data_IF_675468168913
#
_entry.id   IF_675468168913
#
_cell.length_a   1.000
_cell.length_b   1.000
_cell.length_c   1.000
_cell.angle_alpha   90.00
_cell.angle_beta   90.00
_cell.angle_gamma   90.00
#
_symmetry.space_group_name_H-M   'P 1'
#
loop_
_entity.id
_entity.type
_entity.pdbx_description
1 polymer ?
#
# COMPACT_ATOMS: atom_id res chain seq x y z
N UNK A 1 -33.77 46.02 33.10
CA UNK A 1 -35.30 45.01 32.43
C UNK A 1 -35.03 45.33 30.84
N UNK A 2 -34.94 44.11 30.19
CA UNK A 2 -34.82 43.96 28.94
C UNK A 2 -35.67 44.17 28.04
N UNK A 3 -36.39 44.99 27.23
CA UNK A 3 -37.88 45.39 26.85
C UNK A 3 -37.85 44.43 25.30
N UNK A 4 -38.98 44.00 25.12
CA UNK A 4 -38.35 42.98 23.56
C UNK A 4 -38.85 44.09 22.95
N UNK A 5 -38.79 43.38 21.79
CA UNK A 5 -38.96 44.38 20.44
C UNK A 5 -39.85 44.70 20.11
N UNK A 6 -40.80 43.54 20.48
CA UNK A 6 -42.60 44.05 20.60
C UNK A 6 -42.85 45.29 21.25
N UNK A 7 -42.87 45.70 22.65
CA UNK A 7 -42.74 46.04 23.74
C UNK A 7 -41.87 48.08 22.72
N UNK A 8 -40.36 47.50 22.43
CA UNK A 8 -40.17 48.59 21.74
C UNK A 8 -40.79 49.27 20.65
N UNK A 9 -41.45 48.53 19.65
CA UNK A 9 -42.45 48.99 18.76
C UNK A 9 -43.71 50.12 19.13
N UNK A 10 -44.16 49.06 19.69
CA UNK A 10 -45.30 49.38 20.65
C UNK A 10 -45.15 50.62 21.41
N UNK A 11 -44.19 51.38 22.16
CA UNK A 11 -43.37 52.33 22.64
C UNK A 11 -43.17 53.24 21.69
N UNK A 12 -42.11 53.33 20.64
CA UNK A 12 -42.69 53.99 19.78
C UNK A 12 -43.76 54.31 18.99
N UNK A 13 -44.19 53.19 18.43
CA UNK A 13 -45.50 54.10 18.22
C UNK A 13 -46.64 54.46 18.87
N UNK A 14 -46.60 54.17 20.13
CA UNK A 14 -47.10 55.42 21.33
C UNK A 14 -46.54 56.42 21.56
N UNK A 15 -44.89 56.78 21.61
CA UNK A 15 -44.88 58.15 21.93
C UNK A 15 -45.15 58.85 20.51
N UNK A 16 -45.09 58.77 18.76
CA UNK A 16 -45.62 58.87 17.79
C UNK A 16 -46.67 59.85 18.20
N UNK A 17 -47.22 58.96 18.17
CA UNK A 17 -49.03 59.16 18.63
C UNK A 17 -48.88 60.70 19.91
N UNK A 18 -48.45 60.24 20.92
CA UNK A 18 -48.78 61.53 21.90
C UNK A 18 -47.29 62.71 21.44
N UNK A 19 -46.62 62.81 20.85
CA UNK A 19 -45.88 64.19 20.13
C UNK A 19 -46.83 64.28 18.88
N UNK A 20 -47.62 63.78 18.16
CA UNK A 20 -48.48 64.59 17.24
C UNK A 20 -49.63 64.82 18.47
N UNK A 21 -50.08 64.61 19.21
CA UNK A 21 -51.16 64.66 19.89
C UNK A 21 -50.68 66.30 20.56
N UNK A 22 -49.08 66.43 21.02
CA UNK A 22 -48.72 67.30 21.92
C UNK A 22 -48.69 68.52 21.14
N UNK A 23 -47.89 68.20 19.91
CA UNK A 23 -48.14 69.47 18.46
C UNK A 23 -49.18 69.51 17.88
N UNK A 24 -50.39 69.34 17.94
CA UNK A 24 -52.11 69.47 17.48
C UNK A 24 -52.29 70.32 18.62
N UNK A 25 -52.28 70.36 20.08
CA UNK A 25 -52.50 70.89 21.02
C UNK A 25 -51.67 71.82 21.14
N UNK A 26 -50.22 72.26 21.14
CA UNK A 26 -49.62 73.00 21.22
C UNK A 26 -49.78 74.48 19.79
N UNK A 27 -49.99 73.73 18.72
CA UNK A 27 -50.32 74.45 17.41
C UNK A 27 -51.55 75.31 17.32
N UNK A 28 -52.88 74.70 18.04
CA UNK A 28 -53.73 75.36 18.25
C UNK A 28 -54.02 76.28 19.53
N UNK A 29 -53.10 76.07 20.47
CA UNK A 29 -52.98 76.95 21.47
C UNK A 29 -52.24 78.54 20.94
N UNK A 30 -51.01 78.44 19.98
CA UNK A 30 -50.47 79.43 19.65
C UNK A 30 -51.82 80.20 18.12
N UNK A 31 -52.79 79.52 17.69
CA UNK A 31 -53.76 80.54 16.54
C UNK A 31 -54.60 80.77 17.60
N UNK A 32 -54.95 80.81 18.81
CA UNK A 32 -55.83 81.27 20.47
C UNK A 32 -57.02 80.50 19.30
N UNK A 33 -57.09 79.11 19.20
CA UNK A 33 -58.37 79.08 19.12
C UNK A 33 -59.60 78.29 20.48
N UNK A 34 -61.03 78.48 20.06
CA UNK A 34 -61.28 78.39 21.68
C UNK A 34 -61.25 76.55 22.43
N UNK A 35 -60.69 76.37 23.30
CA UNK A 35 -60.77 75.82 24.36
C UNK A 35 -61.83 74.00 24.07
N UNK A 36 -63.01 74.67 23.45
CA UNK A 36 -63.76 73.73 23.00
C UNK A 36 -63.04 73.22 21.64
N UNK A 37 -62.89 73.90 21.08
CA UNK A 37 -62.26 73.84 19.18
C UNK A 37 -61.05 72.56 19.40
N UNK A 38 -59.89 73.12 20.56
CA UNK A 38 -58.94 72.18 20.85
C UNK A 38 -59.15 70.97 21.14
N UNK A 39 -59.90 70.51 21.99
CA UNK A 39 -60.70 69.17 22.58
C UNK A 39 -61.23 68.58 21.37
N UNK A 40 -62.05 69.07 20.59
CA UNK A 40 -62.83 68.05 19.27
C UNK A 40 -62.09 67.96 18.38
N UNK A 41 -61.02 68.56 17.74
CA UNK A 41 -59.62 68.14 17.06
C UNK A 41 -59.14 67.17 17.09
N UNK A 42 -58.38 67.39 18.59
CA UNK A 42 -57.83 66.06 19.09
C UNK A 42 -58.03 64.91 19.26
N UNK A 43 -59.97 64.80 19.52
CA UNK A 43 -60.57 63.44 19.62
C UNK A 43 -60.66 62.96 18.40
N UNK A 44 -60.93 64.22 17.38
CA UNK A 44 -61.20 63.48 16.01
C UNK A 44 -59.54 62.91 15.31
N UNK A 45 -58.86 63.40 15.60
CA UNK A 45 -57.17 63.17 15.25
C UNK A 45 -57.17 62.00 15.71
N UNK A 46 -57.26 61.57 17.33
CA UNK A 46 -56.88 60.26 17.79
C UNK A 46 -57.54 59.08 17.55
N UNK A 47 -58.58 58.96 17.05
CA UNK A 47 -59.04 57.56 16.34
C UNK A 47 -58.61 56.92 15.30
N UNK A 48 -58.17 58.08 14.10
CA UNK A 48 -57.62 57.40 13.00
C UNK A 48 -55.88 57.09 13.61
N UNK A 49 -55.31 57.99 14.03
CA UNK A 49 -53.86 57.40 14.62
C UNK A 49 -53.75 56.29 15.32
N UNK A 50 -54.67 56.02 16.08
CA UNK A 50 -54.61 54.67 17.21
C UNK A 50 -55.10 53.72 16.08
N UNK A 51 -56.15 53.46 14.81
CA UNK A 51 -56.25 52.91 14.20
C UNK A 51 -54.84 52.46 13.20
N UNK A 52 -54.34 53.91 13.01
CA UNK A 52 -52.76 53.12 12.04
C UNK A 52 -51.72 52.34 12.28
N UNK A 53 -51.74 52.73 13.80
CA UNK A 53 -50.48 52.26 14.67
C UNK A 53 -51.17 51.03 15.53
N UNK A 54 -52.77 50.73 15.53
CA UNK A 54 -52.59 49.21 15.65
C UNK A 54 -53.01 47.96 14.26
N UNK A 55 -53.19 49.04 13.07
CA UNK A 55 -52.69 48.28 11.71
C UNK A 55 -51.42 48.28 11.26
N UNK A 56 -50.47 48.77 11.96
CA UNK A 56 -48.98 48.85 11.75
C UNK A 56 -48.49 47.70 12.37
N UNK A 57 -48.57 47.75 13.71
CA UNK A 57 -48.28 46.67 14.51
C UNK A 57 -49.04 45.69 14.02
N UNK A 58 -49.87 45.14 14.04
CA UNK A 58 -50.56 44.09 13.37
C UNK A 58 -49.87 43.42 12.27
N UNK A 59 -49.27 44.48 10.99
CA UNK A 59 -48.72 43.75 10.05
C UNK A 59 -47.20 43.30 10.17
N UNK A 60 -46.92 43.96 10.89
CA UNK A 60 -45.13 43.49 11.47
C UNK A 60 -45.08 42.07 12.48
N UNK A 61 -46.23 42.36 13.38
CA UNK A 61 -46.33 40.83 14.16
C UNK A 61 -46.85 39.39 12.96
N UNK A 62 -47.54 39.86 12.48
CA UNK A 62 -47.78 39.04 11.90
C UNK A 62 -46.54 38.17 11.13
N UNK A 63 -46.31 39.25 10.01
CA UNK A 63 -44.77 38.82 9.15
C UNK A 63 -43.77 38.17 10.46
N UNK A 64 -43.61 38.96 11.32
CA UNK A 64 -42.66 38.29 12.23
C UNK A 64 -43.38 37.03 12.82
N UNK A 65 -44.55 36.53 13.19
CA UNK A 65 -44.56 35.09 13.79
C UNK A 65 -44.59 34.74 12.24
N UNK A 66 -44.78 34.55 11.07
CA UNK A 66 -44.87 33.48 9.66
C UNK A 66 -43.28 33.50 9.93
N UNK A 67 -42.39 34.41 9.78
CA UNK A 67 -40.89 34.47 9.37
C UNK A 67 -40.28 33.12 10.76
N UNK A 68 -40.85 33.54 11.88
CA UNK A 68 -40.56 32.36 13.28
C UNK A 68 -40.77 30.80 13.16
N UNK A 69 -42.56 30.73 12.64
CA UNK A 69 -42.70 29.25 12.01
C UNK A 69 -42.32 28.33 11.48
N UNK A 70 -41.88 29.64 10.42
CA UNK A 70 -40.64 28.85 8.81
C UNK A 70 -39.28 28.53 9.46
N UNK A 71 -38.56 30.14 10.02
CA UNK A 71 -37.71 28.89 10.57
C UNK A 71 -37.35 27.74 11.24
N UNK A 72 -38.69 27.52 12.05
CA UNK A 72 -38.53 26.26 12.86
C UNK A 72 -39.00 25.04 11.91
N UNK A 73 -39.97 25.03 11.29
CA UNK A 73 -40.38 24.12 10.36
C UNK A 73 -39.27 23.59 9.19
N UNK A 74 -38.05 24.99 8.86
CA UNK A 74 -36.96 24.42 8.27
C UNK A 74 -35.82 23.85 9.52
N UNK A 75 -36.14 24.12 10.82
CA UNK A 75 -35.16 23.38 11.73
C UNK A 75 -35.68 22.09 11.82
N UNK A 76 -36.70 21.58 11.84
CA UNK A 76 -37.78 20.70 11.92
C UNK A 76 -37.40 19.39 10.64
N UNK A 77 -36.93 20.26 9.51
CA UNK A 77 -36.95 19.51 8.56
C UNK A 77 -38.04 18.74 7.42
N UNK A 78 -39.20 19.46 7.69
CA UNK A 78 -40.60 19.18 6.62
C UNK A 78 -40.35 19.77 5.27
N UNK A 79 -40.04 19.46 4.94
CA UNK A 79 -39.94 19.95 3.31
C UNK A 79 -41.20 19.81 2.78
N UNK A 80 -42.23 19.97 3.08
CA UNK A 80 -43.97 19.85 2.03
C UNK A 80 -44.72 21.05 2.25
N UNK A 81 -44.33 22.09 2.25
CA UNK A 81 -45.12 23.39 2.78
C UNK A 81 -44.95 24.39 1.80
N UNK A 82 -46.74 24.32 1.05
CA UNK A 82 -46.48 25.23 -0.36
C UNK A 82 -47.57 26.36 0.71
N UNK A 83 -47.30 27.72 1.41
CA UNK A 83 -48.07 28.59 1.19
C UNK A 83 -48.53 29.65 0.43
N UNK A 84 -49.52 29.88 0.43
CA UNK A 84 -50.52 31.03 0.11
C UNK A 84 -49.54 32.05 -0.15
N UNK A 85 -49.24 32.35 -1.55
CA UNK A 85 -48.50 34.04 -1.63
C UNK A 85 -49.54 34.95 -1.43
N UNK A 86 -49.53 35.83 -0.39
CA UNK A 86 -50.40 36.78 -0.29
C UNK A 86 -49.88 38.40 -0.58
N UNK A 87 -50.10 38.45 -1.63
CA UNK A 87 -49.63 39.76 -1.89
C UNK A 87 -47.95 39.94 -2.88
N UNK A 88 -48.37 40.36 -4.03
CA UNK A 88 -46.89 40.01 -5.05
C UNK A 88 -46.48 40.95 -4.91
N UNK A 89 -46.16 41.94 -4.27
CA UNK A 89 -44.93 43.76 -3.67
C UNK A 89 -44.44 43.34 -2.55
N UNK A 90 -44.34 42.67 -1.78
CA UNK A 90 -43.50 42.31 -0.19
C UNK A 90 -42.23 42.02 -0.42
N UNK A 91 -41.65 42.78 0.15
CA UNK A 91 -39.85 42.38 0.25
C UNK A 91 -39.74 40.88 0.97
N UNK A 92 -41.13 40.59 2.10
CA UNK A 92 -40.92 40.07 2.64
C UNK A 92 -41.26 38.38 2.33
N UNK A 93 -42.21 38.52 1.00
CA UNK A 93 -42.16 37.24 0.05
C UNK A 93 -40.86 36.52 -0.71
N UNK A 94 -40.18 37.81 -1.47
CA UNK A 94 -38.61 37.76 -1.80
C UNK A 94 -37.95 36.89 -1.00
N UNK A 95 -37.67 37.57 0.35
CA UNK A 95 -36.99 37.31 1.46
C UNK A 95 -37.45 35.72 1.93
N UNK A 96 -38.49 35.34 1.80
CA UNK A 96 -39.21 33.97 2.27
C UNK A 96 -38.23 33.06 1.08
N UNK A 97 -38.74 33.50 -0.17
CA UNK A 97 -38.86 32.80 -1.38
C UNK A 97 -36.92 32.73 -2.10
N UNK A 98 -35.89 33.64 -1.26
CA UNK A 98 -34.62 33.23 -1.32
C UNK A 98 -34.52 32.36 0.28
N UNK A 99 -35.00 32.74 1.52
CA UNK A 99 -34.99 31.33 2.32
C UNK A 99 -35.24 30.20 1.62
N UNK A 100 -36.07 29.87 1.11
CA UNK A 100 -36.66 28.72 0.58
C UNK A 100 -35.54 27.96 -0.49
N UNK A 101 -35.14 28.78 -1.02
CA UNK A 101 -34.00 28.31 -1.95
C UNK A 101 -32.50 27.95 -1.49
N UNK A 102 -32.24 28.86 -0.28
CA UNK A 102 -31.49 28.04 0.41
C UNK A 102 -31.46 27.03 1.24
N UNK A 103 -32.85 27.27 1.49
CA UNK A 103 -33.01 25.68 2.61
C UNK A 103 -32.76 24.37 1.90
N UNK A 104 -33.75 24.61 0.41
CA UNK A 104 -33.93 23.41 -0.26
C UNK A 104 -32.34 22.77 -1.02
N UNK A 105 -31.30 24.48 -1.21
CA UNK A 105 -30.16 23.70 -1.87
C UNK A 105 -29.28 23.77 -0.66
N UNK A 106 -29.45 24.04 0.76
CA UNK A 106 -28.31 22.79 1.85
C UNK A 106 -29.29 21.58 2.04
N UNK A 107 -30.36 21.37 1.92
CA UNK A 107 -31.04 20.13 2.14
C UNK A 107 -30.22 18.99 1.14
N UNK A 108 -30.39 19.28 -0.35
CA UNK A 108 -29.89 18.71 -1.01
C UNK A 108 -28.51 18.52 -0.99
N UNK A 109 -27.60 19.07 -0.84
CA UNK A 109 -26.13 19.23 -0.15
C UNK A 109 -25.69 18.13 0.40
N UNK A 110 -26.87 18.37 1.97
CA UNK A 110 -26.42 17.02 2.48
C UNK A 110 -26.83 15.64 2.61
N UNK A 111 -27.84 15.59 1.74
CA UNK A 111 -28.24 14.31 1.12
C UNK A 111 -27.33 13.99 0.09
N UNK A 112 -26.61 14.89 -0.65
CA UNK A 112 -25.42 14.26 -1.80
C UNK A 112 -24.56 13.88 -0.85
N UNK A 113 -24.04 14.85 0.37
CA UNK A 113 -22.99 14.28 0.72
C UNK A 113 -22.97 13.31 1.72
N UNK A 114 -24.25 12.69 1.94
CA UNK A 114 -24.37 11.47 2.86
C UNK A 114 -24.50 10.31 1.47
N UNK A 115 -24.92 10.43 0.76
CA UNK A 115 -25.14 9.25 -0.33
C UNK A 115 -23.65 9.62 -0.91
N UNK A 116 -23.14 10.33 -1.26
CA UNK A 116 -21.16 10.26 -1.04
C UNK A 116 -20.54 9.12 -0.32
N UNK A 117 -20.57 9.74 0.88
CA UNK A 117 -20.43 8.83 2.21
C UNK A 117 -21.02 6.97 2.01
N UNK A 118 -22.37 7.21 2.01
CA UNK A 118 -22.55 5.88 1.66
C UNK A 118 -22.23 4.60 0.36
N UNK A 119 -21.68 5.32 -0.68
CA UNK A 119 -21.20 5.15 -2.15
C UNK A 119 -19.77 4.46 -0.97
N UNK A 120 -19.32 5.48 -1.27
CA UNK A 120 -17.46 5.26 -0.40
C UNK A 120 -17.29 4.49 0.34
N UNK A 121 -18.58 4.06 1.29
CA UNK A 121 -18.09 2.93 2.28
C UNK A 121 -18.73 1.55 1.54
N UNK A 122 -19.48 2.00 0.76
CA UNK A 122 -19.83 0.56 0.19
C UNK A 122 -18.19 0.17 -0.95
N UNK A 123 -17.72 1.39 -1.54
CA UNK A 123 -16.91 0.68 -2.87
C UNK A 123 -15.82 0.25 -1.52
N UNK A 124 -15.55 1.00 -0.27
CA UNK A 124 -14.71 0.57 0.14
C UNK A 124 -14.69 -1.57 0.65
N UNK A 125 -16.22 -1.56 1.39
CA UNK A 125 -16.33 -2.61 1.88
C UNK A 125 -16.39 -4.07 0.71
N UNK A 126 -16.75 -3.24 -0.76
CA UNK A 126 -16.47 -3.97 -1.83
C UNK A 126 -15.18 -4.56 -2.40
N UNK A 127 -14.28 -4.10 -1.89
CA UNK A 127 -12.32 -4.07 -2.23
C UNK A 127 -12.21 -5.43 -1.27
N UNK A 128 -11.80 -6.22 -1.90
CA UNK A 128 -11.02 -7.74 -1.79
C UNK A 128 -9.55 -7.34 -0.23
N UNK A 129 -9.35 -6.00 -0.86
CA UNK A 129 -7.97 -5.57 -0.02
C UNK A 129 -8.75 -4.89 1.45
N UNK A 130 -7.60 -5.88 2.95
CA UNK A 130 -8.23 -5.51 3.73
C UNK A 130 -7.33 -3.77 4.02
N UNK A 131 -8.59 -3.04 3.99
CA UNK A 131 -8.19 -1.67 4.51
C UNK A 131 -8.53 -0.69 5.87
N UNK A 132 -8.04 0.06 6.85
CA UNK A 132 -8.46 0.66 8.23
C UNK A 132 -7.76 1.57 7.80
N UNK A 133 -8.50 3.02 8.71
CA UNK A 133 -8.49 4.27 8.96
C UNK A 133 -8.82 4.72 10.32
N UNK A 134 -7.21 5.24 10.76
CA UNK A 134 -7.08 5.76 11.83
C UNK A 134 -6.82 7.37 12.32
N UNK A 135 -7.36 7.82 13.05
CA UNK A 135 -7.49 9.17 13.35
C UNK A 135 -6.14 10.09 14.45
N UNK A 136 -6.39 11.05 14.49
CA UNK A 136 -5.23 11.64 14.87
C UNK A 136 -4.75 11.13 16.46
N UNK A 137 -5.91 10.57 17.11
CA UNK A 137 -5.32 9.65 18.63
C UNK A 137 -5.30 8.18 18.36
N UNK A 138 -4.96 8.17 16.83
CA UNK A 138 -4.89 6.52 16.79
C UNK A 138 -5.63 5.61 17.02
N UNK A 139 -6.94 6.22 16.89
CA UNK A 139 -8.62 5.51 17.04
C UNK A 139 -8.66 5.28 15.73
N UNK A 140 -9.41 3.61 15.75
CA UNK A 140 -9.72 3.53 14.55
C UNK A 140 -11.57 4.36 14.04
N UNK A 141 -11.41 4.92 12.56
CA UNK A 141 -12.02 5.65 11.96
C UNK A 141 -13.07 4.71 11.43
N UNK A 142 -12.16 3.67 10.37
CA UNK A 142 -13.27 2.86 9.50
C UNK A 142 -12.31 2.00 9.22
N UNK A 143 -12.95 0.52 8.81
CA UNK A 143 -12.64 -0.80 8.54
C UNK A 143 -13.58 -0.92 7.44
N UNK A 144 -13.08 -1.68 6.45
CA UNK A 144 -13.52 -2.50 5.67
C UNK A 144 -14.27 -4.25 5.81
N UNK A 145 -14.78 -4.90 4.92
CA UNK A 145 -15.13 -6.31 5.22
C UNK A 145 -13.95 -6.60 5.25
N UNK A 146 -13.21 -6.90 4.27
CA UNK A 146 -11.85 -7.76 4.39
C UNK A 146 -11.09 -7.59 5.66
N UNK A 147 -11.04 -6.30 5.85
CA UNK A 147 -9.84 -6.36 6.92
C UNK A 147 -10.54 -6.80 8.25
N UNK A 148 -12.24 -6.97 8.53
CA UNK A 148 -12.74 -7.76 9.52
C UNK A 148 -12.85 -8.98 9.45
N UNK A 149 -12.81 -9.40 8.62
CA UNK A 149 -12.98 -10.65 8.06
C UNK A 149 -11.11 -11.29 8.51
N UNK A 150 -10.04 -10.50 7.91
CA UNK A 150 -9.08 -11.36 8.66
C UNK A 150 -8.53 -11.22 9.74
N UNK A 151 -8.63 -9.94 10.35
CA UNK A 151 -8.25 -9.61 11.91
C UNK A 151 -9.78 -10.90 12.77
N UNK A 152 -9.41 -11.42 12.79
CA UNK A 152 -10.59 -12.02 13.98
C UNK A 152 -10.89 -11.93 15.09
N UNK A 153 -11.02 -10.56 15.84
CA UNK A 153 -11.13 -9.59 16.94
C UNK A 153 -12.36 -8.57 16.08
N UNK A 154 -13.06 -8.35 17.34
CA UNK A 154 -13.94 -7.20 16.82
C UNK A 154 -13.27 -5.89 17.00
N UNK A 155 -12.98 -5.35 15.72
CA UNK A 155 -12.30 -3.96 15.71
C UNK A 155 -13.89 -2.80 16.07
N UNK A 156 -13.93 -2.68 16.68
CA UNK A 156 -15.09 -1.35 17.25
C UNK A 156 -14.41 0.18 16.84
N UNK A 157 -15.42 1.15 16.24
CA UNK A 157 -14.84 2.05 15.69
C UNK A 157 -14.28 3.08 17.08
N UNK A 158 -13.49 3.66 17.07
CA UNK A 158 -12.96 4.04 18.55
C UNK A 158 -11.87 3.44 19.07
N UNK A 159 -11.55 2.45 18.92
CA UNK A 159 -10.52 1.83 19.35
C UNK A 159 -9.04 1.82 19.87
N UNK A 160 -8.41 1.88 20.22
CA UNK A 160 -6.79 2.28 19.45
C UNK A 160 -6.30 1.09 19.10
N UNK A 161 -5.17 1.77 18.28
CA UNK A 161 -4.45 0.64 17.42
C UNK A 161 -3.48 -0.25 18.16
N UNK A 162 -3.06 0.29 19.02
CA UNK A 162 -2.60 -0.82 19.90
C UNK A 162 -3.53 -1.63 20.47
N UNK A 163 -4.61 -1.43 21.06
CA UNK A 163 -5.52 -2.69 21.33
C UNK A 163 -5.87 -4.03 20.59
N UNK A 164 -5.90 -3.21 18.87
CA UNK A 164 -6.41 -3.88 18.12
C UNK A 164 -4.56 -4.84 17.59
N UNK A 165 -3.66 -4.66 17.85
CA UNK A 165 -2.84 -5.24 17.84
C UNK A 165 -1.56 -4.66 16.79
N UNK A 166 -1.93 -3.30 16.31
CA UNK A 166 -0.86 -2.23 15.53
C UNK A 166 -0.35 -1.67 16.03
N UNK A 167 1.34 -1.66 15.51
CA UNK A 167 2.69 -0.81 16.45
C UNK A 167 2.79 -0.32 15.37
N UNK A 168 3.34 1.10 15.77
CA UNK A 168 3.16 2.44 15.20
C UNK A 168 4.39 2.91 15.55
N UNK A 169 5.37 2.82 14.38
CA UNK A 169 6.68 3.26 14.67
C UNK A 169 6.80 4.15 13.27
N UNK A 170 7.59 5.01 13.73
CA UNK A 170 7.80 6.78 12.84
C UNK A 170 6.77 6.99 11.86
N UNK A 171 5.51 6.66 12.03
CA UNK A 171 4.14 6.79 11.52
C UNK A 171 3.75 5.99 10.28
N UNK A 172 4.59 4.69 10.02
CA UNK A 172 4.23 3.28 9.83
C UNK A 172 3.18 2.37 10.54
N UNK A 173 2.07 2.43 10.15
CA UNK A 173 1.34 0.89 10.74
C UNK A 173 1.66 -0.16 10.60
N UNK A 174 1.81 -1.21 11.07
CA UNK A 174 2.80 -2.69 10.95
C UNK A 174 1.73 -3.51 12.41
N UNK A 175 1.21 -4.52 11.53
CA UNK A 175 0.51 -5.68 12.12
C UNK A 175 1.00 -6.78 12.20
N UNK A 176 1.12 -7.37 13.06
CA UNK A 176 1.71 -9.24 13.59
C UNK A 176 1.38 -10.21 12.85
N UNK A 177 -0.67 -10.14 12.42
CA UNK A 177 -1.14 -11.16 11.23
C UNK A 177 -0.98 -10.97 9.81
N UNK A 178 -0.34 -9.43 9.28
CA UNK A 178 0.48 -8.94 7.97
C UNK A 178 1.68 -9.08 7.71
N UNK A 179 2.07 -10.78 7.62
CA UNK A 179 3.63 -11.00 7.57
C UNK A 179 4.00 -11.32 6.23
N UNK A 180 5.16 -11.19 6.13
CA UNK A 180 5.60 -11.46 4.71
C UNK A 180 5.10 -12.09 3.66
N UNK A 181 4.30 -12.34 3.61
CA UNK A 181 3.01 -12.73 2.47
C UNK A 181 2.64 -11.57 2.01
N UNK A 182 2.54 -10.69 2.87
CA UNK A 182 1.38 -9.75 2.89
C UNK A 182 2.41 -8.39 2.11
N UNK A 183 2.15 -7.58 1.50
CA UNK A 183 2.84 -6.05 0.91
C UNK A 183 1.52 -5.30 1.72
N UNK A 184 2.15 -4.77 3.13
CA UNK A 184 1.50 -3.93 4.21
C UNK A 184 2.12 -2.65 3.32
N UNK A 185 1.09 -1.74 3.18
CA UNK A 185 0.79 -0.24 2.83
C UNK A 185 0.68 0.78 4.33
N UNK A 186 1.52 1.73 4.75
CA UNK A 186 0.73 2.63 5.56
C UNK A 186 1.19 4.57 5.06
N UNK A 187 -0.32 4.84 4.84
CA UNK A 187 -0.23 6.68 4.12
C UNK A 187 -0.41 7.07 5.41
N UNK A 188 0.13 7.64 6.23
CA UNK A 188 -0.66 9.57 7.01
C UNK A 188 -0.90 10.39 6.17
N UNK A 189 -1.33 11.15 5.94
CA UNK A 189 -1.51 12.22 5.52
C UNK A 189 -2.57 13.59 6.24
N UNK A 190 -3.13 14.55 5.90
CA UNK A 190 -3.26 15.71 7.05
C UNK A 190 -4.83 15.90 6.34
N UNK A 191 -6.16 15.55 7.13
CA UNK A 191 -6.98 16.21 6.73
C UNK A 191 -7.39 17.42 7.67
N UNK A 192 -7.84 18.59 7.44
CA UNK A 192 -8.09 19.44 8.09
C UNK A 192 -7.13 19.84 9.26
N UNK A 193 -5.67 19.96 9.22
CA UNK A 193 -4.91 19.82 10.01
C UNK A 193 -4.61 18.87 11.22
N UNK A 194 -5.37 17.96 11.18
CA UNK A 194 -5.41 16.45 11.82
C UNK A 194 -4.86 15.04 10.91
N UNK A 195 -3.87 14.83 11.75
CA UNK A 195 -2.78 13.88 11.21
C UNK A 195 -3.92 12.36 11.35
N UNK A 196 -4.16 11.62 9.83
CA UNK A 196 -4.88 10.74 10.17
C UNK A 196 -4.45 9.66 9.53
N UNK A 197 -4.29 8.58 9.44
CA UNK A 197 -3.37 7.07 8.70
C UNK A 197 -4.50 6.10 8.31
N UNK A 198 -4.04 5.93 7.09
CA UNK A 198 -4.51 4.53 6.06
C UNK A 198 -3.35 3.82 6.47
N UNK A 199 -4.41 2.48 6.68
CA UNK A 199 -3.17 0.82 6.14
C UNK A 199 -3.96 0.08 4.96
N UNK A 200 -3.67 -0.44 4.19
CA UNK A 200 -3.96 -1.45 3.28
C UNK A 200 -2.29 -2.83 3.15
N UNK A 201 -3.57 -3.97 3.26
CA UNK A 201 -2.24 -5.23 3.19
C UNK A 201 -2.60 -5.72 1.93
N UNK A 202 -2.11 -6.05 0.75
CA UNK A 202 -2.06 -6.85 -0.28
C UNK A 202 -1.49 -8.14 -0.13
N UNK A 203 -2.22 -9.31 -0.30
CA UNK A 203 -2.03 -10.55 -0.61
C UNK A 203 -1.06 -10.33 -1.74
N UNK A 204 0.04 -11.09 -1.48
CA UNK A 204 1.68 -11.69 -2.60
C UNK A 204 1.43 -12.99 -2.54
N UNK A 205 1.02 -13.91 -2.16
CA UNK A 205 0.84 -15.38 -1.89
C UNK A 205 0.59 -15.95 -3.37
N UNK A 206 -0.64 -15.92 -3.69
CA UNK A 206 -0.98 -16.29 -5.02
C UNK A 206 -0.22 -15.81 -6.35
N UNK A 207 0.42 -14.49 -6.64
CA UNK A 207 1.26 -14.56 -7.73
C UNK A 207 2.53 -15.13 -7.60
N UNK A 208 3.27 -15.36 -6.24
CA UNK A 208 4.25 -15.90 -5.87
C UNK A 208 4.18 -17.48 -5.89
N UNK A 209 3.31 -18.04 -5.92
CA UNK A 209 2.83 -19.29 -5.75
C UNK A 209 2.53 -19.70 -7.54
N UNK A 210 2.34 -19.08 -8.29
CA UNK A 210 1.98 -19.20 -9.70
C UNK A 210 3.37 -19.29 -10.31
N UNK A 211 4.37 -17.70 -9.78
CA UNK A 211 5.62 -17.79 -10.35
C UNK A 211 6.26 -19.29 -10.33
N UNK A 212 6.70 -19.49 -8.52
CA UNK A 212 7.13 -20.59 -8.26
C UNK A 212 6.77 -21.75 -9.11
N UNK A 213 5.19 -21.81 -9.30
CA UNK A 213 4.85 -23.09 -10.18
C UNK A 213 5.47 -22.79 -11.56
N UNK A 214 5.22 -21.99 -12.23
CA UNK A 214 5.90 -21.52 -13.12
C UNK A 214 7.16 -22.07 -13.46
N UNK A 215 8.25 -21.52 -13.01
CA UNK A 215 9.53 -22.20 -12.65
C UNK A 215 9.57 -24.02 -12.66
N UNK A 216 8.78 -24.45 -11.70
CA UNK A 216 9.08 -25.61 -11.43
C UNK A 216 8.69 -26.69 -12.77
N UNK A 217 7.24 -25.74 -13.40
CA UNK A 217 6.78 -26.60 -14.62
C UNK A 217 7.73 -27.04 -15.69
N UNK A 218 8.60 -25.93 -16.22
CA UNK A 218 9.38 -25.25 -16.96
C UNK A 218 10.98 -26.39 -16.71
N UNK A 219 11.34 -26.35 -15.20
CA UNK A 219 12.16 -27.76 -15.23
C UNK A 219 12.07 -29.11 -14.91
N UNK A 220 10.57 -29.51 -15.09
CA UNK A 220 9.83 -30.49 -15.50
C UNK A 220 10.62 -30.89 -16.95
N UNK A 221 9.88 -29.70 -17.39
CA UNK A 221 9.69 -29.88 -19.08
C UNK A 221 11.01 -30.46 -19.95
N UNK A 222 12.03 -29.54 -18.79
CA UNK A 222 13.60 -29.81 -19.71
C UNK A 222 13.66 -30.96 -19.13
N UNK A 223 13.95 -31.64 -17.64
CA UNK A 223 13.99 -32.96 -17.47
C UNK A 223 13.19 -33.99 -18.29
N UNK A 224 12.14 -33.92 -18.54
CA UNK A 224 11.70 -34.73 -19.48
C UNK A 224 12.17 -34.88 -20.71
N UNK A 225 12.68 -33.64 -21.39
CA UNK A 225 13.65 -33.65 -22.71
C UNK A 225 14.51 -34.38 -22.45
N UNK A 226 15.06 -34.00 -21.67
CA UNK A 226 17.17 -34.83 -21.11
C UNK A 226 17.02 -35.54 -21.57
N UNK A 227 15.84 -36.38 -20.50
CA UNK A 227 16.07 -37.84 -20.14
C UNK A 227 15.33 -38.67 -21.68
N UNK A 228 14.54 -38.27 -22.15
CA UNK A 228 14.31 -38.87 -23.54
C UNK A 228 15.29 -38.70 -24.59
N UNK A 229 16.26 -37.50 -24.58
CA UNK A 229 17.24 -37.45 -25.63
C UNK A 229 18.38 -38.12 -25.18
N UNK A 230 18.47 -38.44 -24.16
CA UNK A 230 19.72 -39.42 -23.76
C UNK A 230 19.22 -40.97 -23.73
N UNK A 231 17.89 -41.24 -23.03
CA UNK A 231 16.99 -42.91 -23.07
C UNK A 231 17.26 -43.34 -24.67
N UNK A 232 16.22 -42.52 -25.43
CA UNK A 232 16.21 -42.80 -26.55
C UNK A 232 17.15 -43.38 -27.58
N UNK A 233 18.02 -42.98 -27.64
CA UNK A 233 19.47 -43.28 -28.44
C UNK A 233 20.34 -44.15 -27.87
N UNK A 234 19.88 -44.49 -26.36
CA UNK A 234 20.55 -45.62 -25.92
C UNK A 234 20.17 -46.78 -26.08
N UNK A 235 18.41 -47.01 -25.98
CA UNK A 235 17.44 -47.51 -26.66
C UNK A 235 17.92 -48.24 -27.50
N UNK A 236 18.08 -47.02 -28.59
CA UNK A 236 18.17 -47.85 -30.06
C UNK A 236 19.38 -48.29 -30.24
N UNK A 237 20.57 -47.80 -29.56
CA UNK A 237 22.28 -48.56 -29.34
C UNK A 237 22.04 -49.60 -29.14
N UNK A 238 21.21 -50.53 -28.22
CA UNK A 238 20.96 -51.47 -27.29
C UNK A 238 19.92 -52.26 -28.59
N UNK A 239 19.21 -51.98 -28.98
CA UNK A 239 18.28 -52.33 -29.98
C UNK A 239 19.40 -52.69 -31.05
N UNK A 240 19.96 -52.06 -31.56
CA UNK A 240 21.19 -52.24 -32.16
C UNK A 240 21.91 -53.55 -32.79
N UNK A 241 22.40 -53.66 -31.25
CA UNK A 241 23.36 -54.74 -30.71
C UNK A 241 22.80 -55.86 -30.64
N UNK A 242 21.26 -55.85 -30.48
CA UNK A 242 20.28 -57.08 -29.79
C UNK A 242 19.71 -57.82 -31.53
N UNK A 243 19.58 -57.05 -32.68
CA UNK A 243 18.84 -57.40 -33.45
C UNK A 243 20.49 -57.84 -34.55
N UNK A 244 21.74 -57.65 -34.66
CA UNK A 244 22.55 -57.81 -35.64
C UNK A 244 23.59 -59.21 -34.88
N UNK A 245 23.26 -60.15 -35.64
CA UNK A 245 24.65 -60.69 -34.92
C UNK A 245 25.84 -61.01 -35.52
N UNK A 246 26.07 -59.96 -36.49
CA UNK A 246 27.20 -59.58 -37.09
C UNK A 246 28.12 -58.23 -36.81
N UNK A 247 28.52 -58.01 -35.65
CA UNK A 247 28.84 -57.14 -35.16
C UNK A 247 30.67 -58.01 -34.18
N UNK A 248 31.45 -57.30 -34.67
CA UNK A 248 32.81 -57.26 -34.51
C UNK A 248 33.04 -56.72 -32.55
N UNK A 249 34.15 -57.46 -31.97
CA UNK A 249 34.02 -57.24 -30.49
C UNK A 249 34.29 -55.60 -30.32
N UNK A 250 34.79 -55.11 -31.38
CA UNK A 250 35.37 -53.24 -31.12
C UNK A 250 33.97 -52.82 -31.44
N UNK A 251 33.54 -53.00 -32.26
CA UNK A 251 32.10 -52.14 -32.63
C UNK A 251 30.95 -52.20 -31.27
N UNK A 252 31.15 -53.52 -30.62
CA UNK A 252 30.32 -54.00 -29.96
C UNK A 252 30.96 -52.72 -28.54
N UNK A 253 31.82 -53.09 -27.94
CA UNK A 253 32.74 -52.09 -27.16
C UNK A 253 32.28 -50.47 -27.60
N UNK A 254 32.67 -50.38 -28.62
CA UNK A 254 32.73 -48.84 -28.97
C UNK A 254 30.88 -48.73 -28.45
N UNK A 255 29.81 -49.43 -29.09
CA UNK A 255 28.74 -48.65 -28.66
C UNK A 255 28.42 -49.18 -27.41
N UNK A 256 28.83 -49.97 -26.37
CA UNK A 256 28.60 -49.99 -24.88
C UNK A 256 29.34 -48.54 -24.64
N UNK A 257 30.49 -48.30 -25.03
CA UNK A 257 31.13 -47.25 -23.91
C UNK A 257 30.51 -45.75 -24.40
N UNK A 258 29.93 -45.73 -25.74
CA UNK A 258 28.65 -44.64 -26.07
C UNK A 258 27.39 -44.55 -24.89
N UNK A 259 27.02 -45.77 -25.01
CA UNK A 259 25.85 -46.35 -23.80
C UNK A 259 26.15 -45.74 -22.72
N UNK A 260 27.26 -46.24 -22.22
CA UNK A 260 28.30 -45.99 -21.00
C UNK A 260 28.48 -44.07 -20.53
N UNK A 261 28.96 -43.48 -21.49
CA UNK A 261 28.69 -42.20 -21.50
C UNK A 261 27.92 -41.37 -21.52
N UNK A 262 26.80 -41.31 -21.96
CA UNK A 262 25.60 -40.51 -21.98
C UNK A 262 24.47 -41.22 -20.69
N UNK A 263 24.61 -42.97 -20.35
CA UNK A 263 24.29 -43.37 -18.75
C UNK A 263 25.02 -42.00 -18.17
N UNK A 264 26.52 -42.03 -18.04
CA UNK A 264 26.85 -40.96 -16.67
C UNK A 264 26.60 -39.63 -16.74
N UNK A 265 26.45 -38.93 -18.29
CA UNK A 265 25.63 -38.07 -18.48
C UNK A 265 24.60 -37.53 -17.59
N UNK A 266 23.48 -38.47 -18.02
CA UNK A 266 22.14 -38.05 -17.70
C UNK A 266 21.90 -38.53 -16.09
N UNK A 267 22.82 -39.38 -15.44
CA UNK A 267 23.01 -39.73 -13.87
C UNK A 267 23.29 -38.15 -13.31
N UNK A 268 25.07 -37.47 -13.61
CA UNK A 268 25.40 -36.08 -13.21
C UNK A 268 23.88 -34.94 -13.46
N UNK A 269 23.25 -35.48 -14.80
CA UNK A 269 21.82 -34.34 -14.91
C UNK A 269 21.01 -34.76 -13.62
N UNK A 270 20.77 -35.95 -12.95
CA UNK A 270 19.85 -35.96 -12.32
C UNK A 270 20.33 -35.53 -11.43
N UNK A 271 21.48 -35.96 -10.74
CA UNK A 271 22.06 -35.42 -9.46
C UNK A 271 22.60 -33.90 -9.32
N UNK A 272 21.79 -33.21 -10.17
CA UNK A 272 22.41 -31.61 -10.30
C UNK A 272 21.13 -31.04 -10.45
N UNK A 273 19.81 -31.62 -11.36
CA UNK A 273 18.49 -31.76 -11.18
C UNK A 273 18.05 -31.64 -9.35
N UNK A 274 18.40 -32.65 -8.77
CA UNK A 274 18.13 -33.02 -7.08
C UNK A 274 18.39 -31.93 -6.42
N UNK A 275 19.75 -31.22 -6.43
CA UNK A 275 20.19 -30.01 -5.88
C UNK A 275 19.81 -28.81 -6.04
N UNK A 276 18.86 -28.55 -6.68
CA UNK A 276 18.10 -27.38 -6.99
C UNK A 276 16.91 -27.51 -7.01
N UNK A 277 16.13 -28.81 -6.63
CA UNK A 277 14.89 -28.82 -6.50
C UNK A 277 14.66 -29.52 -4.97
N UNK A 278 15.63 -30.15 -4.17
CA UNK A 278 15.55 -30.41 -2.64
C UNK A 278 16.48 -29.47 -1.84
N UNK A 279 16.36 -28.07 -1.93
CA UNK A 279 17.24 -27.70 -1.27
C UNK A 279 16.57 -27.63 0.14
N UNK A 280 17.45 -27.99 1.44
CA UNK A 280 16.48 -27.87 2.82
C UNK A 280 16.37 -26.45 2.79
N UNK A 281 15.48 -26.09 4.31
CA UNK A 281 15.37 -25.11 4.81
C UNK A 281 17.04 -24.36 5.50
N UNK A 282 17.26 -23.26 5.36
CA UNK A 282 18.85 -22.88 5.90
C UNK A 282 19.05 -23.28 7.25
N UNK A 283 20.06 -23.86 7.28
CA UNK A 283 20.15 -23.50 9.31
C UNK A 283 20.79 -22.49 9.50
N UNK A 284 20.37 -21.17 9.31
CA UNK A 284 21.56 -19.75 9.43
C UNK A 284 22.22 -19.99 10.65
N UNK A 285 23.63 -19.60 10.75
CA UNK A 285 24.31 -19.43 11.97
C UNK A 285 25.28 -18.39 11.93
N UNK A 286 26.05 -17.79 13.05
CA UNK A 286 27.14 -17.24 12.85
C UNK A 286 28.35 -18.29 12.75
N UNK A 287 29.34 -17.71 11.41
CA UNK A 287 30.07 -18.43 11.45
C UNK A 287 31.41 -18.12 11.07
N UNK A 288 32.52 -17.96 10.41
CA UNK A 288 34.31 -17.25 10.22
C UNK A 288 33.97 -17.65 9.09
N UNK A 289 34.30 -16.76 8.13
CA UNK A 289 34.28 -16.50 6.57
C UNK A 289 35.27 -16.82 5.83
N UNK A 290 36.43 -16.61 6.48
CA UNK A 290 37.97 -16.80 6.39
C UNK A 290 38.00 -18.61 6.08
N UNK A 291 37.56 -19.03 7.14
CA UNK A 291 37.60 -20.91 6.91
C UNK A 291 37.09 -21.11 5.76
N UNK A 292 35.76 -20.58 5.54
CA UNK A 292 34.97 -21.43 4.34
C UNK A 292 35.51 -20.61 3.10
N UNK A 293 36.05 -19.44 2.85
CA UNK A 293 36.53 -19.32 1.82
C UNK A 293 38.26 -19.99 1.45
N UNK A 294 39.41 -20.18 2.62
CA UNK A 294 40.02 -21.33 2.10
C UNK A 294 39.91 -22.64 2.41
N UNK A 295 38.27 -23.21 2.20
CA UNK A 295 37.99 -24.46 1.73
C UNK A 295 37.19 -24.86 0.38
N UNK A 296 36.70 -23.27 0.17
CA UNK A 296 36.26 -23.03 -1.36
C UNK A 296 37.41 -22.63 -2.22
N UNK A 297 38.50 -22.35 -1.61
CA UNK A 297 39.72 -21.89 -2.41
C UNK A 297 40.48 -23.57 -2.98
N UNK A 298 40.36 -24.15 -1.83
CA UNK A 298 40.81 -25.09 -1.90
C UNK A 298 40.40 -26.57 -3.20
N UNK A 299 39.04 -26.28 -3.52
CA UNK A 299 38.21 -26.77 -4.55
C UNK A 299 38.94 -26.27 -5.88
N UNK A 300 39.29 -25.57 -5.65
CA UNK A 300 40.41 -24.90 -7.38
C UNK A 300 41.39 -25.39 -7.62
N UNK A 301 41.57 -25.83 -9.10
CA UNK A 301 42.25 -26.63 -9.17
C UNK A 301 43.72 -25.74 -10.10
N UNK A 302 43.55 -24.85 -10.47
CA UNK A 302 44.47 -23.60 -11.20
C UNK A 302 44.42 -22.60 -10.48
N UNK A 303 45.94 -22.08 -10.67
CA UNK A 303 46.12 -20.96 -9.91
C UNK A 303 45.32 -19.66 -10.04
N UNK A 304 44.57 -19.43 -8.66
CA UNK A 304 44.37 -18.11 -8.56
C UNK A 304 44.14 -17.20 -7.76
N UNK A 305 44.10 -16.13 -7.63
CA UNK A 305 44.57 -15.45 -6.66
C UNK A 305 43.18 -14.51 -6.04
N UNK A 306 42.88 -15.05 -4.52
CA UNK A 306 41.92 -14.45 -4.45
C UNK A 306 42.60 -13.40 -3.42
N UNK A 307 41.52 -12.39 -3.18
CA UNK A 307 42.23 -11.21 -2.34
C UNK A 307 40.50 -11.34 -1.84
N UNK A 308 40.52 -11.23 -0.51
CA UNK A 308 39.24 -10.86 0.81
C UNK A 308 39.39 -9.93 1.79
N UNK A 309 38.63 -8.42 1.44
CA UNK A 309 38.11 -8.19 2.36
C UNK A 309 37.16 -7.66 3.27
N UNK A 310 37.14 -7.27 4.50
CA UNK A 310 36.16 -7.22 5.19
C UNK A 310 35.38 -7.58 6.61
N UNK A 311 34.28 -7.84 6.63
CA UNK A 311 34.19 -8.60 8.49
C UNK A 311 34.10 -10.28 7.84
N UNK A 312 35.19 -10.70 9.26
CA UNK A 312 35.49 -11.90 9.59
C UNK A 312 34.05 -12.58 10.06
N UNK A 313 32.83 -12.54 10.31
CA UNK A 313 31.82 -13.15 10.81
C UNK A 313 30.58 -12.97 9.52
N UNK A 314 29.91 -14.12 9.00
CA UNK A 314 29.20 -13.96 8.02
C UNK A 314 27.89 -14.80 8.79
N UNK A 315 26.38 -14.60 8.19
CA UNK A 315 25.06 -15.12 8.81
C UNK A 315 24.60 -16.00 7.87
N UNK A 316 24.76 -17.50 7.72
CA UNK A 316 24.38 -18.19 6.87
C UNK A 316 24.30 -19.74 7.34
N UNK A 317 23.46 -20.30 6.60
CA UNK A 317 23.68 -21.73 6.61
C UNK A 317 25.34 -21.56 5.95
N UNK A 318 26.08 -22.76 6.13
CA UNK A 318 27.89 -23.18 6.33
C UNK A 318 27.86 -23.78 5.28
N UNK A 319 27.00 -24.74 5.09
CA UNK A 319 27.40 -25.64 3.97
C UNK A 319 26.27 -24.95 2.73
N UNK A 320 25.33 -24.52 2.73
CA UNK A 320 24.72 -23.99 1.48
C UNK A 320 25.67 -22.50 1.12
N UNK A 321 26.22 -21.86 2.14
CA UNK A 321 27.71 -20.86 1.85
C UNK A 321 28.80 -21.34 1.00
N UNK A 322 29.41 -22.18 1.58
CA UNK A 322 30.30 -23.35 0.82
C UNK A 322 29.76 -23.35 -0.17
N UNK A 323 28.61 -23.79 -0.97
CA UNK A 323 28.46 -24.25 -1.79
C UNK A 323 28.36 -23.14 -2.98
N UNK A 324 27.97 -21.89 -2.87
CA UNK A 324 28.07 -20.83 -3.08
C UNK A 324 29.22 -20.27 -3.69
N UNK A 325 30.07 -20.22 -3.35
CA UNK A 325 31.81 -19.66 -3.12
C UNK A 325 32.06 -20.84 -4.09
N UNK A 326 32.61 -22.32 -3.83
CA UNK A 326 32.57 -23.72 -4.66
C UNK A 326 32.03 -22.66 -5.92
N UNK A 327 30.68 -22.83 -6.45
CA UNK A 327 30.31 -22.66 -7.90
C UNK A 327 30.77 -21.49 -7.91
N UNK A 328 30.68 -20.42 -7.57
CA UNK A 328 31.21 -18.84 -8.10
C UNK A 328 32.64 -18.88 -8.43
N UNK A 329 33.59 -19.57 -7.36
CA UNK A 329 35.08 -19.93 -7.50
C UNK A 329 35.46 -20.58 -9.09
N UNK A 330 34.74 -21.65 -9.23
CA UNK A 330 34.84 -22.47 -10.24
C UNK A 330 34.40 -21.63 -11.47
N UNK A 331 33.36 -21.18 -11.47
CA UNK A 331 32.47 -19.92 -12.79
C UNK A 331 33.67 -19.22 -13.21
N UNK A 332 34.32 -18.06 -12.01
CA UNK A 332 35.08 -17.24 -12.41
C UNK A 332 36.74 -17.97 -12.97
N UNK A 333 37.27 -19.10 -12.58
CA UNK A 333 38.16 -19.91 -12.89
C UNK A 333 38.33 -20.01 -14.34
N UNK A 334 37.05 -20.61 -14.42
CA UNK A 334 36.66 -21.47 -16.36
C UNK A 334 36.45 -20.38 -17.26
N UNK A 335 36.13 -18.79 -16.85
CA UNK A 335 35.47 -17.64 -17.36
C UNK A 335 36.69 -17.10 -18.12
N UNK A 336 37.88 -17.25 -16.66
CA UNK A 336 39.15 -16.29 -17.10
C UNK A 336 40.42 -17.70 -17.71
N UNK A 337 41.18 -16.69 -18.65
CA UNK A 337 42.55 -17.05 -19.41
C UNK A 337 43.36 -17.61 -18.43
N UNK A 338 44.07 -18.79 -19.07
CA UNK A 338 44.03 -19.97 -17.94
C UNK A 338 45.76 -19.15 -17.00
N UNK A 339 46.11 -18.01 -17.34
CA UNK A 339 47.54 -17.38 -17.07
C UNK A 339 47.26 -16.76 -15.86
N UNK A 340 45.91 -15.77 -15.39
CA UNK A 340 45.81 -14.54 -14.46
C UNK A 340 44.50 -14.49 -14.07
N UNK A 341 43.95 -15.58 -13.41
CA UNK A 341 42.31 -15.31 -12.43
C UNK A 341 42.48 -14.79 -11.19
N UNK A 342 41.83 -13.78 -11.01
CA UNK A 342 41.95 -12.83 -9.64
C UNK A 342 40.26 -12.42 -9.33
N UNK A 343 40.28 -13.21 -8.17
CA UNK A 343 38.93 -13.04 -7.57
C UNK A 343 39.11 -11.69 -6.38
N UNK A 344 37.93 -11.19 -6.39
CA UNK A 344 37.75 -9.99 -4.93
C UNK A 344 36.87 -10.17 -4.41
N UNK A 345 36.58 -10.78 -3.17
CA UNK A 345 35.72 -11.08 -2.58
C UNK A 345 35.91 -10.01 -1.40
N UNK A 346 34.00 -9.56 -0.90
CA UNK A 346 34.18 -8.40 -0.02
C UNK A 346 32.14 -8.71 0.47
N UNK A 347 32.73 -8.79 2.08
CA UNK A 347 31.94 -9.20 3.28
C UNK A 347 31.74 -7.65 4.00
N UNK A 348 30.77 -6.86 3.67
CA UNK A 348 30.65 -5.67 5.06
C UNK A 348 28.71 -5.83 5.01
N UNK A 349 28.86 -5.37 6.06
CA UNK A 349 27.36 -4.43 6.53
C UNK A 349 26.44 -3.49 6.28
N UNK A 350 25.51 -3.77 5.39
CA UNK A 350 24.65 -2.04 5.34
C UNK A 350 23.64 -1.83 6.25
N UNK A 351 23.32 -0.88 6.62
CA UNK A 351 22.40 -0.02 7.24
C UNK A 351 20.98 0.19 6.21
N UNK A 352 20.00 -0.59 5.50
CA UNK A 352 19.27 -0.16 5.11
C UNK A 352 17.70 1.09 5.71
N UNK A 353 17.41 2.06 5.42
CA UNK A 353 16.49 2.43 6.07
C UNK A 353 15.41 2.28 4.90
N UNK A 354 14.94 0.90 5.12
CA UNK A 354 13.46 0.60 4.19
C UNK A 354 12.26 1.02 5.67
N UNK A 355 11.36 2.11 4.92
CA UNK A 355 10.08 2.29 5.51
C UNK A 355 10.55 2.64 7.04
N UNK A 356 11.45 2.65 7.52
CA UNK A 356 11.42 3.40 9.00
C UNK A 356 11.98 2.43 9.70
N UNK A 357 12.21 0.91 9.24
CA UNK A 357 13.16 0.16 9.86
C UNK A 357 14.22 -0.14 9.89
N UNK A 358 15.13 0.20 10.78
CA UNK A 358 16.67 0.00 10.18
C UNK A 358 16.82 -1.55 10.50
N UNK A 359 17.50 -2.14 9.64
CA UNK A 359 17.47 -3.47 8.70
C UNK A 359 19.03 -3.50 8.48
N UNK A 360 19.41 -4.16 8.84
CA UNK A 360 21.22 -4.84 8.85
C UNK A 360 20.64 -5.58 7.91
N UNK A 361 21.31 -5.23 6.40
CA UNK A 361 21.92 -6.58 5.82
C UNK A 361 23.64 -6.61 5.77
N UNK A 362 23.58 -8.08 5.34
CA UNK A 362 24.72 -8.75 4.92
C UNK A 362 25.19 -8.36 3.29
N UNK A 363 25.70 -7.93 2.69
CA UNK A 363 25.95 -7.88 1.74
C UNK A 363 27.34 -8.79 1.29
N UNK A 364 27.53 -9.68 0.44
CA UNK A 364 28.86 -10.22 -0.10
C UNK A 364 28.82 -9.72 -1.76
N UNK A 365 30.00 -8.93 -1.86
CA UNK A 365 30.36 -9.14 -3.37
C UNK A 365 31.29 -9.70 -3.92
N UNK A 366 31.30 -10.53 -4.75
CA UNK A 366 32.01 -11.37 -4.88
C UNK A 366 32.59 -10.59 -6.89
N UNK A 367 33.66 -10.28 -7.41
CA UNK A 367 34.43 -9.56 -8.66
C UNK A 367 35.44 -10.99 -9.09
N UNK A 368 35.44 -10.83 -10.50
CA UNK A 368 36.21 -11.62 -11.56
C UNK A 368 36.48 -10.34 -12.36
N UNK A 369 37.91 -10.66 -13.17
CA UNK A 369 38.02 -10.50 -13.95
C UNK A 369 38.11 -10.87 -15.21
N UNK A 370 37.34 -11.79 -15.32
CA UNK A 370 37.07 -12.14 -16.62
C UNK A 370 36.38 -11.31 -17.63
N UNK A 371 35.95 -12.28 -18.87
CA UNK A 371 34.72 -11.27 -19.82
C UNK A 371 34.05 -10.95 -19.36
N UNK A 372 33.32 -11.25 -18.15
CA UNK A 372 31.76 -11.00 -17.56
C UNK A 372 30.77 -11.99 -18.68
N UNK A 373 29.46 -11.62 -17.71
CA UNK A 373 28.08 -12.36 -18.89
C UNK A 373 27.88 -11.92 -19.78
N UNK A 374 27.70 -13.16 -20.98
CA UNK A 374 27.40 -12.61 -22.78
C UNK A 374 25.66 -11.95 -22.27
N UNK A 375 25.23 -12.73 -21.43
CA UNK A 375 23.70 -12.40 -21.35
C UNK A 375 23.23 -12.34 -20.06
N UNK A 376 22.91 -11.66 -19.58
CA UNK A 376 22.81 -11.49 -18.17
C UNK A 376 21.49 -11.64 -17.65
N UNK A 377 20.64 -11.53 -18.71
CA UNK A 377 18.57 -11.82 -18.87
C UNK A 377 18.89 -13.37 -18.46
N UNK A 378 19.19 -14.38 -19.02
CA UNK A 378 19.72 -15.90 -19.15
C UNK A 378 20.40 -16.42 -18.40
N UNK A 379 21.22 -15.59 -17.31
CA UNK A 379 22.34 -16.39 -16.42
C UNK A 379 22.06 -16.80 -15.18
N UNK A 380 20.93 -16.59 -15.03
CA UNK A 380 19.91 -17.36 -13.90
C UNK A 380 19.13 -18.07 -14.19
N UNK A 381 18.77 -18.06 -15.43
CA UNK A 381 18.06 -19.42 -15.91
C UNK A 381 18.58 -20.77 -15.63
N UNK A 382 17.96 -21.68 -15.35
CA UNK A 382 18.40 -23.13 -14.68
C UNK A 382 18.88 -23.91 -16.54
N UNK A 383 20.08 -24.35 -16.10
CA UNK A 383 20.00 -25.11 -17.68
C UNK A 383 20.65 -24.15 -19.06
N UNK A 384 20.24 -22.91 -18.60
CA UNK A 384 21.83 -21.98 -19.56
C UNK A 384 22.96 -22.15 -19.57
N UNK A 385 23.68 -22.14 -20.30
CA UNK A 385 24.95 -22.16 -20.59
C UNK A 385 25.72 -22.21 -21.46
N UNK A 386 26.70 -21.23 -22.04
CA UNK A 386 27.04 -21.00 -22.99
C UNK A 386 28.46 -22.06 -23.34
N UNK A 387 28.73 -23.00 -22.19
CA UNK A 387 30.03 -23.86 -22.29
C UNK A 387 29.73 -25.18 -22.66
N UNK A 388 30.48 -25.55 -23.19
CA UNK A 388 30.59 -27.00 -23.97
C UNK A 388 30.23 -28.30 -23.03
N UNK A 389 30.85 -27.89 -21.91
CA UNK A 389 30.95 -28.90 -20.55
C UNK A 389 29.93 -28.14 -19.43
N UNK A 390 29.50 -27.07 -19.73
CA UNK A 390 28.86 -26.42 -18.37
C UNK A 390 27.37 -26.93 -17.94
N UNK A 391 27.01 -27.30 -16.88
CA UNK A 391 25.70 -27.84 -16.49
C UNK A 391 24.69 -26.89 -16.47
N UNK A 392 24.86 -25.31 -16.35
CA UNK A 392 24.32 -24.16 -16.66
C UNK A 392 23.20 -24.00 -15.29
N UNK A 393 23.49 -25.33 -14.35
CA UNK A 393 23.49 -24.77 -12.76
C UNK A 393 23.64 -23.98 -11.61
N UNK A 394 25.27 -23.90 -11.83
CA UNK A 394 25.64 -23.15 -10.87
C UNK A 394 24.95 -21.46 -10.50
N UNK A 395 24.68 -21.03 -11.05
CA UNK A 395 24.54 -19.78 -10.45
C UNK A 395 22.81 -19.70 -10.35
N UNK A 396 22.30 -20.16 -10.82
CA UNK A 396 20.59 -20.68 -10.31
C UNK A 396 20.92 -21.21 -9.10
N UNK A 397 21.76 -22.72 -8.64
CA UNK A 397 21.67 -22.69 -7.74
C UNK A 397 22.04 -21.82 -6.50
N UNK A 398 22.87 -20.65 -6.82
CA UNK A 398 23.41 -19.44 -5.88
C UNK A 398 22.04 -18.53 -5.74
N UNK A 399 21.69 -18.24 -6.66
CA UNK A 399 20.10 -17.70 -6.32
C UNK A 399 18.96 -18.18 -5.23
N UNK A 400 18.71 -19.32 -5.85
CA UNK A 400 17.86 -20.07 -4.92
C UNK A 400 18.82 -20.13 -4.22
N UNK A 401 19.45 -20.43 -3.46
CA UNK A 401 19.95 -20.52 -1.72
C UNK A 401 19.74 -18.81 -1.27
N UNK A 402 20.45 -18.07 -2.00
CA UNK A 402 20.53 -16.69 -1.58
C UNK A 402 18.96 -16.08 -1.38
N UNK A 403 18.21 -16.87 -2.20
CA UNK A 403 16.35 -16.30 -1.65
C UNK A 403 15.90 -16.59 -0.64
N UNK A 404 16.68 -18.37 -0.29
CA UNK A 404 16.00 -19.33 0.89
C UNK A 404 16.94 -18.35 1.76
N UNK A 405 17.94 -17.57 1.50
CA UNK A 405 18.26 -16.56 3.20
C UNK A 405 17.27 -15.50 3.09
N UNK A 406 16.31 -15.45 2.33
CA UNK A 406 15.37 -13.72 2.79
C UNK A 406 16.31 -13.03 1.21
N UNK A 407 17.08 -13.16 0.70
CA UNK A 407 17.88 -12.02 0.31
C UNK A 407 17.72 -12.02 -1.02
N UNK A 408 18.96 -11.11 -2.24
CA UNK A 408 18.53 -10.64 -3.25
C UNK A 408 19.68 -11.09 -4.14
N UNK A 409 19.75 -11.92 -5.07
CA UNK A 409 20.87 -12.04 -5.95
C UNK A 409 21.23 -11.43 -6.95
N UNK A 410 21.93 -10.35 -7.37
CA UNK A 410 22.46 -10.05 -8.57
C UNK A 410 23.86 -10.25 -9.47
N UNK A 411 23.62 -9.97 -10.53
CA UNK A 411 24.22 -9.84 -11.51
C UNK A 411 24.84 -8.59 -12.14
N UNK A 412 26.21 -8.35 -12.48
CA UNK A 412 26.65 -7.02 -13.34
C UNK A 412 27.42 -7.56 -14.30
N UNK A 413 28.01 -7.00 -14.69
CA UNK A 413 29.14 -6.33 -15.27
C UNK A 413 29.46 -5.35 -15.56
N UNK A 414 31.49 -5.38 -15.13
CA UNK A 414 32.21 -4.71 -15.14
C UNK A 414 33.10 -4.10 -15.93
N UNK A 415 33.72 -3.33 -15.99
CA UNK A 415 34.71 -2.86 -17.46
C UNK A 415 35.82 -4.23 -17.22
N UNK A 416 36.24 -4.47 -16.40
CA UNK A 416 37.10 -5.26 -16.48
C UNK A 416 36.46 -7.11 -15.61
N UNK A 417 35.57 -7.89 -15.87
CA UNK A 417 34.79 -8.85 -15.54
C UNK A 417 33.49 -8.84 -15.16
N UNK A 418 33.18 -9.87 -14.10
CA UNK A 418 31.59 -9.95 -13.82
C UNK A 418 31.83 -9.64 -12.31
N UNK A 419 30.58 -9.08 -11.69
CA UNK A 419 30.14 -8.83 -10.20
C UNK A 419 29.14 -9.73 -9.94
N UNK A 420 28.93 -10.54 -8.88
CA UNK A 420 28.26 -11.49 -8.46
C UNK A 420 28.00 -10.51 -7.12
N UNK A 421 26.62 -10.50 -6.50
CA UNK A 421 25.88 -9.52 -5.32
C UNK A 421 25.39 -10.23 -4.70
N UNK A 422 25.16 -10.94 -3.28
CA UNK A 422 24.38 -11.50 -2.54
C UNK A 422 24.09 -10.56 -1.34
N UNK A 423 22.91 -10.31 -0.98
CA UNK A 423 22.47 -9.51 0.12
C UNK A 423 21.33 -9.86 0.60
N UNK A 424 21.29 -10.38 2.23
CA UNK A 424 19.91 -10.77 2.63
C UNK A 424 20.01 -10.30 4.34
N UNK A 425 19.12 -10.22 4.94
CA UNK A 425 18.52 -9.48 6.33
C UNK A 425 19.44 -10.21 7.16
N UNK A 426 20.28 -9.66 8.21
CA UNK A 426 20.51 -10.79 9.65
C UNK A 426 20.21 -10.16 10.77
N UNK A 427 19.71 -11.03 11.59
CA UNK A 427 18.43 -11.31 12.67
C UNK A 427 19.00 -10.88 14.04
N UNK A 428 19.15 -10.09 14.27
CA UNK A 428 19.52 -9.37 14.80
C UNK A 428 19.17 -9.61 16.25
N UNK A 429 18.52 -10.70 17.01
CA UNK A 429 18.24 -11.73 18.10
C UNK A 429 18.96 -12.70 18.26
N UNK A 430 20.30 -12.88 17.64
CA UNK A 430 20.95 -14.02 17.91
C UNK A 430 22.66 -13.06 18.73
N UNK A 431 22.36 -12.60 19.70
CA UNK A 431 23.04 -11.78 20.40
C UNK A 431 23.02 -12.06 21.91
#
# INVERSE_FOLDING_TARGET
>A
MKFSHEQWLIFGLATTLIVILALTIALTYTLAWSKLATVTLVFFLSYPLIWLAWRSYNFWKQAIMQLTTYTQVVREGETNLRFKVQHQDNLLAELQQEISALALGNAHKLQQNQTLENVLSHILDSWPIPVCLFDENNQLSYRNIAMKEKIQQPMLIGTTAEDLGFVIENGNLTHSQFNQQWQCQSISYLFQQKKCHIFSALDISQPLHQQQSITQQNLIRVLAHELRNSLTPMASMADTLLCNDSFNEDQVRLVLSRIRQRSNRLLSFIEQYSQLSQLPAPQSSWFEFNDLLEEAKSMITEPCTINYQGSNQCFADEQQMAQILINIFKNAQEACDEEHCEIDVSLYYRQENSQGYQQTKQVIDIRDNGPGFANLDNALTPFYTTKSHGSGIGLSLCAEITRNHGGEFTLENTEHGARIRMAWPVDNKAH
#
